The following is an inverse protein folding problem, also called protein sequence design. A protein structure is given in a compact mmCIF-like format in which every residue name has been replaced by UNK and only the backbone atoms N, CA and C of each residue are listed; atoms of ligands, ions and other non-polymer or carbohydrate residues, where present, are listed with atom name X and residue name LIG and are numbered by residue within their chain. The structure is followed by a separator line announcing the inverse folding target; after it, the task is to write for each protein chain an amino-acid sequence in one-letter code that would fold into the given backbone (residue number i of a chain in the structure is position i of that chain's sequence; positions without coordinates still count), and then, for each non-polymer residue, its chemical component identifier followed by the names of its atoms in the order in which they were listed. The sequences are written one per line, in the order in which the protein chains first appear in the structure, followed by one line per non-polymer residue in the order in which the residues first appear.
data_IF_471304069893
#
_entry.id   IF_471304069893
#
_cell.length_a   1.000
_cell.length_b   1.000
_cell.length_c   1.000
_cell.angle_alpha   90.00
_cell.angle_beta   90.00
_cell.angle_gamma   90.00
#
_symmetry.space_group_name_H-M   'P 1'
#
loop_
_entity.id
_entity.type
_entity.pdbx_description
1 polymer ?
#
# COMPACT_ATOMS: atom_id res chain seq x y z
N UNK A 1 -30.53 19.21 -3.65
CA UNK A 1 -29.23 19.29 -4.39
C UNK A 1 -28.30 18.51 -3.42
N UNK A 2 -27.78 17.43 -4.20
CA UNK A 2 -26.95 16.19 -3.81
C UNK A 2 -25.34 16.82 -4.56
N UNK A 3 -24.72 16.93 -3.65
CA UNK A 3 -22.97 16.59 -4.02
C UNK A 3 -22.08 15.12 -4.06
N UNK A 4 -22.32 15.23 -5.87
CA UNK A 4 -21.74 13.53 -5.66
C UNK A 4 -21.13 13.23 -7.25
N UNK A 5 -20.55 14.35 -7.82
CA UNK A 5 -19.84 13.73 -8.81
C UNK A 5 -18.40 14.28 -8.96
N UNK A 6 -17.12 13.77 -8.73
CA UNK A 6 -16.26 14.20 -9.43
C UNK A 6 -15.31 12.57 -10.30
N UNK A 7 -16.01 12.96 -11.09
CA UNK A 7 -15.48 11.62 -12.32
C UNK A 7 -14.45 12.05 -12.36
N UNK A 8 -13.30 10.83 -12.51
CA UNK A 8 -11.83 10.94 -13.79
C UNK A 8 -12.37 10.65 -15.15
N UNK A 9 -12.08 12.02 -15.56
CA UNK A 9 -11.73 12.24 -17.03
C UNK A 9 -11.09 11.12 -17.94
N UNK A 10 -11.13 10.16 -18.60
CA UNK A 10 -10.55 9.25 -19.01
C UNK A 10 -9.69 9.45 -20.34
N UNK A 11 -9.54 10.34 -21.01
CA UNK A 11 -8.57 10.92 -22.50
C UNK A 11 -7.58 11.35 -22.34
N UNK A 12 -6.78 11.30 -20.84
CA UNK A 12 -5.53 11.90 -20.69
C UNK A 12 -4.10 10.78 -20.34
N UNK A 13 -4.57 9.42 -20.77
CA UNK A 13 -3.07 9.25 -20.88
C UNK A 13 -2.39 8.78 -21.94
N UNK A 14 -1.71 9.68 -22.55
CA UNK A 14 -0.51 9.62 -23.43
C UNK A 14 0.38 8.48 -23.14
N UNK A 15 0.97 7.50 -24.48
CA UNK A 15 2.09 6.63 -23.89
C UNK A 15 3.35 7.68 -24.16
N UNK A 16 4.12 7.12 -22.98
CA UNK A 16 5.52 7.89 -22.72
C UNK A 16 6.88 6.34 -22.82
N UNK A 17 7.20 6.97 -24.54
CA UNK A 17 8.06 5.74 -24.07
C UNK A 17 9.31 6.95 -24.39
N UNK A 18 10.30 5.80 -22.97
CA UNK A 18 11.76 6.08 -23.17
C UNK A 18 12.77 5.15 -23.92
N UNK A 19 13.42 5.29 -24.42
CA UNK A 19 14.73 4.22 -24.51
C UNK A 19 15.58 3.79 -24.05
N UNK A 20 15.62 2.42 -23.50
CA UNK A 20 16.99 1.70 -22.81
C UNK A 20 18.09 2.16 -23.12
N UNK A 21 19.48 2.66 -22.37
CA UNK A 21 20.43 2.94 -22.52
C UNK A 21 21.22 1.62 -21.79
N UNK A 22 22.08 1.08 -22.15
CA UNK A 22 22.98 -0.08 -21.43
C UNK A 22 23.89 -0.15 -20.11
N UNK A 23 23.00 -0.54 -18.50
CA UNK A 23 24.27 -0.40 -17.79
C UNK A 23 23.59 -1.34 -16.24
N UNK A 24 24.47 -2.30 -16.03
CA UNK A 24 24.38 -2.96 -14.89
C UNK A 24 23.68 -1.57 -12.98
N UNK A 25 22.78 -2.78 -12.59
CA UNK A 25 23.14 -2.75 -11.53
C UNK A 25 21.43 -3.37 -10.28
N UNK A 26 21.90 -3.65 -8.99
CA UNK A 26 21.13 -4.11 -8.30
C UNK A 26 19.41 -3.50 -8.21
N UNK A 27 18.71 -4.40 -8.50
CA UNK A 27 17.10 -3.89 -8.22
C UNK A 27 16.38 -3.93 -6.95
N UNK A 28 16.79 -3.22 -5.86
CA UNK A 28 16.14 -2.61 -5.10
C UNK A 28 14.59 -1.71 -5.61
N UNK A 29 13.67 -1.87 -5.87
CA UNK A 29 12.65 -0.60 -6.37
C UNK A 29 12.72 0.24 -5.64
N UNK A 30 13.54 1.34 -5.66
CA UNK A 30 13.30 2.87 -5.39
C UNK A 30 12.33 3.24 -6.03
N UNK A 31 11.01 3.64 -5.41
CA UNK A 31 10.30 4.63 -6.18
C UNK A 31 10.09 6.04 -6.07
N UNK A 32 11.41 6.02 -5.39
CA UNK A 32 11.19 8.24 -5.10
C UNK A 32 11.81 8.87 -6.27
N UNK A 33 12.95 7.70 -6.75
CA UNK A 33 13.82 9.02 -7.97
C UNK A 33 12.64 9.12 -8.97
N UNK A 34 11.77 8.54 -9.65
CA UNK A 34 11.04 8.81 -10.23
C UNK A 34 10.63 10.28 -10.43
N UNK A 35 9.55 10.21 -9.30
CA UNK A 35 8.91 11.15 -8.85
C UNK A 35 9.21 12.68 -8.90
N UNK A 36 10.45 12.73 -8.50
CA UNK A 36 10.97 13.97 -8.51
C UNK A 36 11.74 14.99 -10.10
N UNK A 37 11.65 14.31 -10.77
CA UNK A 37 11.97 14.47 -12.53
C UNK A 37 10.94 15.20 -13.14
N UNK A 38 9.53 15.13 -12.74
CA UNK A 38 8.36 15.08 -13.53
C UNK A 38 8.10 16.67 -12.57
N UNK A 39 8.25 16.63 -11.55
CA UNK A 39 7.95 18.06 -10.44
C UNK A 39 8.86 19.38 -11.44
N UNK A 40 10.24 18.73 -11.66
CA UNK A 40 11.14 20.22 -12.19
C UNK A 40 10.30 20.62 -13.61
N UNK A 41 9.97 19.66 -14.07
CA UNK A 41 9.89 20.37 -15.53
C UNK A 41 8.55 21.23 -15.67
N UNK A 42 7.43 21.19 -14.79
CA UNK A 42 6.17 22.09 -15.08
C UNK A 42 6.38 23.11 -14.75
N UNK A 43 7.19 23.50 -14.16
CA UNK A 43 7.37 24.97 -13.60
C UNK A 43 8.70 25.99 -14.54
N UNK A 44 8.55 25.58 -15.69
CA UNK A 44 9.69 26.11 -16.46
C UNK A 44 9.03 26.44 -18.11
N UNK A 45 7.93 25.69 -18.53
CA UNK A 45 7.48 27.05 -19.86
C UNK A 45 6.52 27.01 -19.97
N UNK A 46 6.49 28.50 -19.24
CA UNK A 46 5.60 30.04 -19.63
C UNK A 46 7.13 30.58 -20.43
N UNK A 47 6.28 30.91 -21.93
CA UNK A 47 7.40 31.64 -22.84
C UNK A 47 8.05 30.95 -23.17
N UNK A 48 8.40 30.86 -24.73
CA UNK A 48 8.81 30.79 -25.56
C UNK A 48 8.35 30.24 -26.67
N UNK A 49 8.30 31.26 -27.67
CA UNK A 49 7.37 31.41 -29.51
C UNK A 49 7.94 30.17 -30.17
N UNK A 50 6.68 29.67 -30.96
CA UNK A 50 6.82 29.53 -32.78
C UNK A 50 8.37 28.84 -33.14
N UNK A 51 8.05 28.00 -33.27
CA UNK A 51 8.95 27.14 -34.68
C UNK A 51 8.17 25.83 -34.73
N UNK A 52 7.57 25.46 -35.70
CA UNK A 52 7.12 24.46 -36.74
C UNK A 52 8.00 23.17 -36.82
N UNK A 53 7.41 22.19 -36.55
CA UNK A 53 8.15 20.80 -36.86
C UNK A 53 7.14 19.87 -36.74
N UNK A 54 6.98 19.57 -38.57
CA UNK A 54 5.88 18.59 -38.97
C UNK A 54 6.20 16.99 -38.64
N UNK A 55 5.30 16.91 -37.56
CA UNK A 55 4.95 15.45 -37.45
C UNK A 55 3.61 14.66 -38.05
N UNK A 56 4.01 13.67 -38.93
CA UNK A 56 2.81 12.87 -39.39
C UNK A 56 1.69 12.86 -39.44
N UNK A 57 0.42 13.27 -39.12
CA UNK A 57 -0.64 13.01 -38.77
C UNK A 57 -1.16 11.69 -38.74
N UNK A 58 -0.92 10.71 -37.90
CA UNK A 58 -1.69 9.48 -37.76
C UNK A 58 -3.30 9.44 -38.01
N UNK A 59 -3.55 9.72 -39.12
CA UNK A 59 -5.37 9.72 -39.53
C UNK A 59 -5.99 8.41 -38.93
N UNK A 60 -6.41 9.17 -36.99
CA UNK A 60 -7.23 8.25 -36.57
C UNK A 60 -8.58 8.17 -37.35
N UNK A 61 -8.84 7.13 -37.82
CA UNK A 61 -10.27 7.17 -38.12
C UNK A 61 -11.14 7.04 -37.19
N UNK A 62 -11.96 7.36 -36.41
CA UNK A 62 -12.54 6.58 -35.45
C UNK A 62 -13.92 5.83 -35.76
N UNK A 63 -13.91 3.97 -36.06
CA UNK A 63 -14.39 3.41 -35.76
C UNK A 63 -15.72 4.08 -34.33
N UNK A 64 -16.81 4.29 -35.19
CA UNK A 64 -18.22 4.15 -34.22
C UNK A 64 -18.75 2.87 -33.86
N UNK A 65 -18.22 2.18 -32.76
CA UNK A 65 -18.94 0.81 -32.14
C UNK A 65 -20.36 1.33 -31.59
N UNK A 66 -21.45 0.83 -32.34
CA UNK A 66 -22.84 1.22 -31.84
C UNK A 66 -23.05 0.40 -30.45
N UNK A 67 -23.83 1.13 -29.81
CA UNK A 67 -24.10 0.48 -28.06
C UNK A 67 -24.36 -0.72 -27.68
N UNK A 68 -24.65 -1.41 -28.87
CA UNK A 68 -24.77 -2.68 -28.81
C UNK A 68 -24.19 -4.29 -29.00
N UNK A 69 -22.92 -3.58 -29.82
CA UNK A 69 -21.64 -3.99 -29.58
C UNK A 69 -20.56 -3.93 -27.90
N UNK A 70 -21.25 -4.37 -26.99
CA UNK A 70 -20.56 -4.44 -25.79
C UNK A 70 -19.11 -4.68 -26.20
N UNK A 71 -18.37 -4.51 -25.20
CA UNK A 71 -17.11 -5.43 -25.21
C UNK A 71 -16.74 -6.62 -25.40
N UNK A 72 -16.53 -7.45 -26.58
CA UNK A 72 -16.02 -8.44 -26.37
C UNK A 72 -15.34 -9.29 -24.86
N UNK A 73 -15.71 -10.43 -24.70
CA UNK A 73 -14.44 -10.54 -24.04
C UNK A 73 -13.27 -10.42 -24.23
N UNK A 74 -11.97 -9.32 -23.13
CA UNK A 74 -11.31 -8.51 -23.26
C UNK A 74 -10.26 -9.93 -23.57
N UNK A 75 -10.01 -11.51 -23.43
CA UNK A 75 -8.96 -12.27 -22.75
C UNK A 75 -8.03 -12.64 -24.57
N UNK A 76 -9.44 -12.70 -25.96
CA UNK A 76 -9.19 -13.20 -26.41
C UNK A 76 -8.45 -12.66 -27.70
N UNK A 77 -8.64 -11.43 -27.89
CA UNK A 77 -8.30 -10.52 -29.20
C UNK A 77 -6.48 -10.16 -28.83
N UNK A 78 -6.09 -9.78 -27.85
CA UNK A 78 -5.09 -9.29 -26.88
C UNK A 78 -3.56 -9.88 -27.61
N UNK A 79 -3.62 -11.61 -27.19
CA UNK A 79 -3.06 -12.77 -27.52
C UNK A 79 -2.72 -12.12 -28.74
N UNK A 80 -3.47 -12.69 -29.23
CA UNK A 80 -3.54 -12.78 -30.99
C UNK A 80 -3.10 -11.31 -31.70
N UNK A 81 -2.70 -10.14 -30.94
CA UNK A 81 -2.57 -9.05 -31.77
C UNK A 81 -0.66 -8.63 -31.33
N UNK A 82 -0.42 -9.66 -30.22
CA UNK A 82 0.90 -9.51 -29.50
C UNK A 82 1.32 -11.12 -29.82
N UNK A 83 0.40 -11.88 -30.68
CA UNK A 83 1.59 -12.97 -30.69
C UNK A 83 3.00 -12.71 -31.07
N UNK A 84 3.82 -11.70 -31.56
CA UNK A 84 5.08 -11.74 -32.40
C UNK A 84 5.48 -10.53 -31.33
N UNK A 85 4.93 -9.97 -30.04
CA UNK A 85 5.51 -9.09 -29.16
C UNK A 85 6.95 -10.06 -28.58
N UNK A 86 7.67 -8.93 -28.41
CA UNK A 86 9.22 -9.24 -28.01
C UNK A 86 9.37 -8.63 -26.69
N UNK A 87 10.49 -8.77 -25.75
CA UNK A 87 10.86 -8.13 -24.83
C UNK A 87 11.25 -6.45 -25.44
N UNK A 88 10.68 -5.36 -24.54
CA UNK A 88 10.00 -5.34 -23.21
C UNK A 88 8.43 -5.85 -22.65
N UNK A 89 7.89 -5.76 -23.73
CA UNK A 89 6.19 -6.35 -24.19
C UNK A 89 5.97 -7.90 -23.39
N UNK A 90 5.30 -7.71 -22.61
CA UNK A 90 4.72 -8.96 -22.42
C UNK A 90 3.30 -9.24 -22.29
N UNK A 91 2.43 -10.14 -22.69
CA UNK A 91 1.30 -10.30 -22.43
C UNK A 91 1.31 -10.74 -20.63
N UNK A 92 0.43 -10.51 -19.65
CA UNK A 92 0.52 -11.09 -18.33
C UNK A 92 -0.43 -12.74 -18.71
N UNK A 93 0.55 -13.24 -18.54
CA UNK A 93 -0.09 -14.90 -18.40
C UNK A 93 -1.91 -15.01 -17.38
N UNK A 94 -2.26 -15.75 -18.56
CA UNK A 94 -3.75 -16.21 -17.85
C UNK A 94 -3.54 -17.63 -17.99
N UNK A 95 -4.59 -18.36 -16.71
CA UNK A 95 -4.61 -19.87 -16.64
C UNK A 95 -5.96 -20.30 -16.60
N UNK A 96 -6.76 -21.43 -16.66
CA UNK A 96 -8.04 -21.77 -16.22
C UNK A 96 -7.58 -22.56 -15.47
N UNK A 97 -6.40 -23.25 -15.19
CA UNK A 97 -6.09 -24.71 -14.51
C UNK A 97 -5.61 -23.89 -13.00
N UNK A 98 -6.55 -24.16 -12.56
CA UNK A 98 -6.67 -24.43 -10.55
C UNK A 98 -5.43 -24.31 -9.98
N UNK A 99 -4.70 -25.74 -10.30
CA UNK A 99 -3.41 -26.08 -9.93
C UNK A 99 -2.18 -24.84 -9.66
N UNK A 100 -2.32 -24.75 -11.42
CA UNK A 100 -1.22 -23.34 -12.36
C UNK A 100 -1.98 -22.03 -11.21
N UNK A 101 -3.25 -21.72 -11.37
CA UNK A 101 -3.02 -20.62 -10.34
C UNK A 101 -2.99 -20.89 -8.86
N UNK A 102 -3.27 -22.27 -8.30
CA UNK A 102 -2.24 -21.88 -7.45
C UNK A 102 -1.03 -21.99 -6.64
N UNK A 103 0.09 -22.28 -7.82
CA UNK A 103 1.37 -22.35 -7.62
C UNK A 103 1.71 -21.12 -8.30
N UNK A 104 1.13 -20.43 -8.82
CA UNK A 104 1.54 -18.97 -9.20
C UNK A 104 1.28 -17.56 -7.87
N UNK A 105 0.25 -18.40 -7.11
CA UNK A 105 -0.02 -17.71 -6.11
C UNK A 105 0.94 -17.58 -4.71
N UNK A 106 1.25 -18.97 -4.74
CA UNK A 106 2.22 -18.96 -3.76
C UNK A 106 4.03 -19.02 -4.44
N UNK A 107 4.48 -18.98 -5.56
CA UNK A 107 5.54 -18.98 -6.08
C UNK A 107 5.96 -17.53 -6.12
N UNK A 108 5.01 -17.01 -6.34
CA UNK A 108 5.10 -15.36 -6.97
C UNK A 108 5.18 -14.11 -5.94
N UNK A 109 4.83 -14.94 -4.62
CA UNK A 109 4.47 -13.48 -3.37
C UNK A 109 6.39 -13.14 -2.94
N UNK A 110 7.09 -13.97 -3.56
CA UNK A 110 8.49 -13.50 -2.92
C UNK A 110 9.12 -12.43 -4.11
N UNK A 111 8.53 -12.72 -5.40
CA UNK A 111 8.34 -11.74 -6.93
C UNK A 111 8.13 -10.17 -6.03
N UNK A 112 7.32 -10.07 -5.38
CA UNK A 112 6.75 -9.03 -4.99
C UNK A 112 5.37 -8.49 -5.29
N UNK A 113 4.42 -9.82 -6.12
CA UNK A 113 3.39 -9.77 -6.26
C UNK A 113 2.47 -10.26 -5.20
N UNK A 114 1.29 -9.49 -5.19
CA UNK A 114 0.38 -9.55 -4.27
C UNK A 114 -0.75 -10.50 -3.94
N UNK A 115 -0.86 -11.70 -5.30
CA UNK A 115 -1.24 -12.60 -5.56
C UNK A 115 -2.04 -12.63 -6.75
N UNK A 116 -3.18 -13.16 -6.74
CA UNK A 116 -3.85 -13.87 -8.25
C UNK A 116 -4.95 -12.84 -8.66
N UNK A 117 -5.56 -12.10 -9.66
CA UNK A 117 -6.77 -11.79 -10.21
C UNK A 117 -7.21 -12.88 -10.79
N UNK A 118 -8.54 -12.83 -10.30
CA UNK A 118 -9.65 -13.73 -10.57
C UNK A 118 -10.75 -13.00 -11.50
N UNK A 119 -10.99 -13.51 -12.86
CA UNK A 119 -11.89 -12.73 -13.73
C UNK A 119 -12.73 -13.90 -14.24
N UNK A 120 -14.14 -13.19 -14.61
CA UNK A 120 -14.57 -14.32 -16.01
C UNK A 120 -13.84 -14.17 -16.77
N UNK A 121 -13.94 -15.10 -17.85
CA UNK A 121 -13.21 -15.43 -18.75
C UNK A 121 -14.07 -15.20 -19.97
N UNK A 122 -15.13 -15.10 -19.88
CA UNK A 122 -16.25 -14.70 -21.19
C UNK A 122 -17.33 -13.27 -20.38
N UNK A 123 -16.60 -12.97 -19.03
CA UNK A 123 -17.37 -11.74 -18.53
C UNK A 123 -16.48 -10.23 -19.54
N UNK A 124 -18.01 -9.16 -20.11
CA UNK A 124 -17.42 -8.31 -20.75
C UNK A 124 -16.56 -7.41 -19.16
N UNK A 125 -16.45 -5.77 -19.68
CA UNK A 125 -15.73 -4.92 -19.00
C UNK A 125 -16.87 -4.27 -18.29
N UNK A 126 -16.95 -4.25 -16.87
CA UNK A 126 -17.84 -3.01 -16.58
C UNK A 126 -17.06 -2.27 -15.55
N UNK A 127 -17.29 -1.11 -16.50
CA UNK A 127 -17.16 0.18 -15.71
C UNK A 127 -18.12 0.52 -14.48
N UNK A 128 -16.97 0.86 -13.34
CA UNK A 128 -17.47 1.02 -11.83
C UNK A 128 -18.00 0.14 -11.05
N UNK A 129 -17.48 -1.24 -11.63
CA UNK A 129 -18.11 -2.58 -10.91
C UNK A 129 -17.17 -3.26 -10.51
N UNK A 130 -17.47 -3.85 -9.72
CA UNK A 130 -16.45 -4.88 -8.72
C UNK A 130 -16.62 -5.72 -8.99
N UNK A 131 -16.41 -6.40 -10.44
CA UNK A 131 -16.76 -7.92 -11.28
C UNK A 131 -15.50 -8.51 -11.11
N UNK A 132 -14.57 -8.32 -10.82
CA UNK A 132 -12.90 -9.23 -10.31
C UNK A 132 -12.87 -9.53 -9.35
N UNK A 133 -12.28 -10.52 -8.78
CA UNK A 133 -11.77 -10.90 -7.62
C UNK A 133 -10.55 -11.09 -7.31
N UNK A 134 -9.97 -9.95 -6.20
CA UNK A 134 -7.79 -9.77 -5.54
C UNK A 134 -8.18 -11.00 -4.67
N UNK A 135 -7.05 -12.39 -5.19
CA UNK A 135 -7.07 -12.83 -4.43
C UNK A 135 -5.73 -12.99 -3.68
N UNK A 136 -5.69 -12.52 -2.46
CA UNK A 136 -4.16 -12.03 -1.87
C UNK A 136 -3.79 -12.53 -0.85
N UNK A 137 -2.77 -12.65 -0.82
CA UNK A 137 -1.88 -13.23 0.79
C UNK A 137 -2.36 -12.39 1.55
N UNK A 138 -2.67 -12.90 2.90
CA UNK A 138 -2.97 -12.04 3.91
C UNK A 138 -2.68 -12.98 5.56
N UNK A 139 -1.58 -11.91 6.18
CA UNK A 139 -1.12 -12.64 6.63
C UNK A 139 -1.40 -11.87 8.64
N UNK A 140 -1.13 -12.70 9.65
CA UNK A 140 -1.69 -12.08 10.03
C UNK A 140 -0.01 -12.05 11.69
N UNK A 141 -0.05 -11.09 12.25
CA UNK A 141 1.11 -11.05 13.18
C UNK A 141 0.18 -10.69 14.96
N UNK A 142 0.97 -10.54 16.03
CA UNK A 142 0.86 -10.14 17.15
C UNK A 142 1.72 -9.41 17.08
N UNK A 143 0.74 -7.70 17.73
CA UNK A 143 1.82 -6.83 18.24
C UNK A 143 1.72 -6.36 19.32
N UNK A 144 2.34 -5.76 19.73
CA UNK A 144 2.67 -4.54 21.09
C UNK A 144 1.38 -3.49 20.78
N UNK A 145 0.44 -3.00 21.53
CA UNK A 145 0.50 -1.72 21.69
C UNK A 145 0.79 -0.62 22.81
N UNK A 146 1.39 0.29 22.15
CA UNK A 146 2.16 1.53 23.06
C UNK A 146 1.50 2.66 23.01
N UNK A 147 0.61 2.98 21.94
CA UNK A 147 0.02 4.01 22.27
C UNK A 147 -1.52 3.99 21.03
N UNK A 148 -1.79 5.00 21.51
CA UNK A 148 -3.37 5.17 20.47
C UNK A 148 -3.76 6.87 19.77
N UNK A 149 -4.46 6.93 18.88
CA UNK A 149 -4.69 8.65 18.82
C UNK A 149 -5.91 8.49 18.46
N UNK A 150 -6.37 9.74 19.51
CA UNK A 150 -7.87 9.92 19.09
C UNK A 150 -8.65 10.08 17.82
N UNK A 151 -9.98 9.66 17.54
CA UNK A 151 -10.71 9.81 16.83
C UNK A 151 -10.94 11.41 16.33
N UNK A 152 -10.52 11.99 14.82
CA UNK A 152 -10.86 13.11 14.28
C UNK A 152 -11.95 14.13 14.70
N UNK A 153 -13.37 13.29 15.33
CA UNK A 153 -14.17 14.05 15.77
C UNK A 153 -14.73 13.26 17.22
N UNK A 154 -14.13 13.25 17.56
CA UNK A 154 -14.26 12.29 19.12
C UNK A 154 -12.88 12.41 20.24
N UNK A 155 -12.19 13.32 20.23
CA UNK A 155 -11.54 13.57 21.12
C UNK A 155 -11.66 13.18 22.67
N UNK A 156 -11.11 12.81 23.64
CA UNK A 156 -11.67 12.32 24.66
C UNK A 156 -12.78 10.76 25.24
N UNK A 157 -13.21 10.84 23.90
CA UNK A 157 -14.71 10.05 23.98
C UNK A 157 -14.50 8.63 22.51
N UNK A 158 -13.16 8.57 21.57
CA UNK A 158 -13.48 7.64 20.82
C UNK A 158 -12.31 7.81 19.71
N UNK A 159 -11.27 6.49 20.02
CA UNK A 159 -10.47 6.23 19.80
C UNK A 159 -10.22 5.66 18.26
N UNK A 160 -9.55 6.56 17.66
CA UNK A 160 -9.22 6.74 15.79
C UNK A 160 -8.12 5.44 15.09
N UNK A 161 -6.97 5.41 16.04
CA UNK A 161 -6.09 4.06 15.89
C UNK A 161 -5.24 3.80 16.70
N UNK A 162 -5.08 2.84 17.06
CA UNK A 162 -4.03 1.68 18.16
C UNK A 162 -2.81 1.85 17.22
N UNK A 163 -1.54 2.45 18.52
CA UNK A 163 -0.58 2.88 17.38
C UNK A 163 0.53 1.03 18.11
N UNK A 164 1.34 0.46 16.98
CA UNK A 164 1.78 -1.01 16.94
C UNK A 164 3.22 -1.06 17.14
N UNK A 165 3.78 -1.82 17.72
CA UNK A 165 4.99 -2.17 17.84
C UNK A 165 5.52 -4.00 17.78
N UNK A 166 6.84 -3.59 17.44
CA UNK A 166 7.83 -5.03 17.05
C UNK A 166 8.73 -4.97 18.16
N UNK A 167 9.48 -6.10 18.83
CA UNK A 167 10.53 -6.10 19.29
C UNK A 167 12.17 -6.43 18.72
N UNK A 168 12.79 -5.79 18.23
CA UNK A 168 14.00 -6.27 17.42
C UNK A 168 14.93 -7.52 18.51
N UNK A 169 15.91 -8.26 18.10
CA UNK A 169 16.97 -8.75 19.09
C UNK A 169 17.15 -8.48 20.05
N UNK A 170 17.50 -7.01 19.87
CA UNK A 170 18.36 -6.10 21.50
C UNK A 170 17.24 -5.77 22.33
N UNK A 171 15.93 -5.92 21.70
CA UNK A 171 14.70 -5.73 22.99
C UNK A 171 13.81 -4.42 23.01
N UNK A 172 14.62 -3.93 21.84
CA UNK A 172 13.79 -2.37 21.22
C UNK A 172 12.99 -2.43 20.42
N UNK A 173 11.77 -1.79 20.87
CA UNK A 173 10.33 -1.74 20.95
C UNK A 173 10.16 -0.88 19.54
N UNK A 174 9.88 -1.06 18.33
CA UNK A 174 9.87 -0.72 16.73
C UNK A 174 8.54 0.03 16.31
N UNK A 175 8.18 0.84 16.48
CA UNK A 175 6.91 1.16 15.77
C UNK A 175 6.57 0.87 14.37
N UNK A 176 5.91 -0.32 14.12
CA UNK A 176 5.51 -1.02 12.80
C UNK A 176 4.42 -0.63 12.36
N UNK A 177 3.31 0.45 12.74
CA UNK A 177 2.24 0.97 11.77
C UNK A 177 0.68 0.90 12.65
N UNK A 178 0.05 0.79 12.35
CA UNK A 178 -1.59 1.36 13.36
C UNK A 178 -2.66 0.47 12.77
N UNK A 179 -3.13 0.17 13.44
CA UNK A 179 -4.24 0.09 13.74
C UNK A 179 -5.55 0.50 13.63
N UNK A 180 -6.47 0.72 12.28
CA UNK A 180 -7.56 1.40 13.00
C UNK A 180 -8.84 1.34 12.11
N UNK A 181 -9.95 1.79 11.23
CA UNK A 181 -11.01 1.22 10.70
C UNK A 181 -12.25 0.58 11.63
N UNK A 182 -11.61 0.80 13.08
CA UNK A 182 -12.97 0.62 14.35
C UNK A 182 -14.52 1.05 13.83
N UNK A 183 -15.14 0.03 14.39
CA UNK A 183 -16.86 0.89 14.31
C UNK A 183 -17.01 1.83 15.14
N UNK A 184 -17.87 2.50 15.02
CA UNK A 184 -18.02 3.81 16.16
C UNK A 184 -18.50 3.10 17.77
N UNK A 185 -19.17 1.82 17.72
CA UNK A 185 -19.21 1.16 19.09
C UNK A 185 -17.79 0.98 19.31
N UNK A 186 -16.98 -0.11 18.80
CA UNK A 186 -16.07 0.10 19.08
C UNK A 186 -15.02 0.72 19.72
N UNK A 187 -15.14 1.82 18.92
CA UNK A 187 -13.81 3.17 19.22
C UNK A 187 -14.21 3.96 20.33
N UNK A 188 -15.75 3.50 20.97
CA UNK A 188 -15.73 4.24 22.40
C UNK A 188 -15.75 3.09 23.42
N UNK A 189 -15.96 2.12 23.32
CA UNK A 189 -15.51 0.47 23.67
C UNK A 189 -13.65 0.92 24.49
N UNK A 190 -13.24 0.74 23.11
CA UNK A 190 -12.08 0.97 23.18
C UNK A 190 -11.09 1.97 24.38
N UNK A 191 -11.91 3.47 24.51
CA UNK A 191 -11.53 3.92 25.54
C UNK A 191 -11.36 3.64 27.07
N UNK A 192 -13.05 3.23 27.55
CA UNK A 192 -13.18 3.28 28.83
C UNK A 192 -11.84 1.09 29.17
N UNK A 193 -11.57 0.60 28.07
CA UNK A 193 -10.93 -0.68 27.95
C UNK A 193 -9.06 -0.36 27.97
N UNK A 194 -8.57 0.99 27.46
CA UNK A 194 -7.05 1.30 27.49
C UNK A 194 -7.01 2.10 29.00
N UNK A 195 -8.33 2.75 29.53
CA UNK A 195 -7.91 3.47 31.16
C UNK A 195 -7.20 2.65 31.37
N UNK A 196 -7.06 1.54 32.29
CA UNK A 196 -6.00 1.30 33.38
C UNK A 196 -4.82 1.26 32.57
N UNK A 197 -4.81 0.99 30.94
CA UNK A 197 -3.06 0.89 30.84
C UNK A 197 -2.65 2.42 30.28
N UNK A 198 -3.44 3.71 30.41
CA UNK A 198 -2.58 4.83 30.68
C UNK A 198 -2.02 5.43 31.85
N UNK A 199 -2.63 4.83 33.09
CA UNK A 199 -2.30 5.37 34.62
C UNK A 199 -0.26 5.30 34.16
N UNK A 200 0.35 6.31 34.35
CA UNK A 200 1.66 6.25 34.35
C UNK A 200 2.85 5.83 33.35
N UNK A 201 1.73 5.52 32.10
CA UNK A 201 2.40 5.31 30.75
C UNK A 201 3.47 6.03 30.07
N UNK A 202 3.67 7.02 30.63
CA UNK A 202 4.63 7.80 30.14
C UNK A 202 5.85 7.45 31.10
N UNK A 203 5.73 6.96 31.96
CA UNK A 203 7.07 6.42 32.65
C UNK A 203 8.31 5.48 32.71
N UNK A 204 9.35 5.63 31.23
CA UNK A 204 10.09 4.95 31.07
C UNK A 204 9.19 4.00 29.92
N UNK A 205 8.48 4.30 29.31
CA UNK A 205 8.05 4.13 27.56
C UNK A 205 9.03 4.06 26.62
N UNK A 206 8.59 3.32 26.03
CA UNK A 206 10.13 2.70 24.95
C UNK A 206 9.91 3.77 23.83
N UNK A 207 8.73 4.64 24.06
CA UNK A 207 8.58 5.67 22.84
C UNK A 207 8.85 7.15 23.61
N UNK A 208 9.36 7.33 24.83
CA UNK A 208 9.31 8.22 25.43
C UNK A 208 10.40 8.99 25.15
N UNK A 209 11.66 9.09 24.31
CA UNK A 209 12.06 10.20 23.92
C UNK A 209 11.41 10.65 22.77
N UNK A 210 10.60 10.26 22.35
CA UNK A 210 9.81 10.95 21.04
C UNK A 210 8.56 11.67 21.60
N UNK A 211 8.15 11.16 22.35
CA UNK A 211 6.77 11.86 23.00
C UNK A 211 6.72 13.58 23.25
N UNK A 212 8.40 13.99 23.91
CA UNK A 212 8.66 14.99 23.68
C UNK A 212 9.43 15.88 22.42
N UNK A 213 9.52 14.94 21.42
CA UNK A 213 9.86 15.49 20.07
C UNK A 213 8.39 15.58 19.04
N UNK A 214 7.86 14.83 19.44
CA UNK A 214 6.49 14.59 18.77
C UNK A 214 5.97 16.12 18.73
N UNK A 215 5.83 16.87 19.62
CA UNK A 215 5.56 18.47 20.15
C UNK A 215 6.67 19.34 19.48
N UNK A 216 7.99 19.05 18.94
CA UNK A 216 8.72 19.82 18.40
C UNK A 216 8.71 19.56 17.01
N UNK A 217 7.99 18.54 16.49
CA UNK A 217 7.51 18.12 14.90
C UNK A 217 8.98 18.18 13.80
N UNK A 218 10.14 17.40 14.78
CA UNK A 218 11.30 17.46 14.05
C UNK A 218 11.20 16.42 13.03
N UNK A 219 11.87 16.17 11.98
CA UNK A 219 12.32 14.52 11.01
C UNK A 219 13.31 14.38 11.73
N UNK A 220 12.78 12.86 12.10
CA UNK A 220 13.66 12.07 12.79
C UNK A 220 14.46 11.30 11.77
N UNK A 221 16.27 11.30 12.12
CA UNK A 221 17.13 10.37 11.29
C UNK A 221 16.60 9.04 10.64
N UNK A 222 17.19 9.11 9.67
CA UNK A 222 16.72 7.42 8.70
C UNK A 222 16.67 6.42 9.41
N UNK A 223 17.19 5.69 10.51
CA UNK A 223 17.20 5.13 11.08
C UNK A 223 15.93 4.18 11.72
N UNK A 224 15.21 4.98 12.25
CA UNK A 224 13.94 4.42 12.71
C UNK A 224 12.70 5.31 12.91
N UNK A 225 11.65 4.88 12.17
CA UNK A 225 10.58 5.50 12.32
C UNK A 225 9.37 5.86 13.26
N UNK A 226 9.55 6.68 13.88
CA UNK A 226 8.54 7.07 15.06
C UNK A 226 7.32 7.50 15.09
N UNK A 227 6.06 7.32 16.09
CA UNK A 227 5.33 7.24 15.81
C UNK A 227 4.51 9.05 15.94
N UNK A 228 3.96 9.45 14.72
CA UNK A 228 3.88 10.66 14.73
C UNK A 228 4.99 11.62 13.62
N UNK A 229 5.75 11.03 13.05
CA UNK A 229 7.00 11.49 12.46
C UNK A 229 5.66 12.23 10.94
N UNK A 230 6.36 13.57 10.52
CA UNK A 230 5.37 13.81 9.71
C UNK A 230 6.08 13.52 8.18
N UNK A 231 5.24 13.46 7.06
CA UNK A 231 5.83 13.24 6.23
C UNK A 231 5.06 14.37 5.15
N UNK A 232 5.67 14.15 3.66
CA UNK A 232 5.06 15.04 3.22
C UNK A 232 3.25 15.13 2.61
N UNK A 233 2.81 14.03 3.05
CA UNK A 233 1.34 13.78 2.70
C UNK A 233 0.66 13.87 4.33
N UNK A 234 1.61 14.13 5.18
CA UNK A 234 0.81 14.59 6.62
C UNK A 234 0.79 16.10 6.98
N UNK A 235 0.70 17.06 6.26
CA UNK A 235 0.55 18.22 5.54
C UNK A 235 -1.31 18.60 6.22
N UNK A 236 -1.03 19.40 7.31
CA UNK A 236 -2.28 19.91 8.10
C UNK A 236 -3.14 18.71 8.98
N UNK A 237 -2.29 17.12 9.74
CA UNK A 237 -3.06 16.41 10.01
C UNK A 237 -2.89 16.46 11.05
N UNK A 238 -2.97 16.06 12.24
CA UNK A 238 -3.07 15.92 13.56
C UNK A 238 -2.26 14.42 14.10
N UNK A 239 -0.92 14.52 14.53
CA UNK A 239 -0.52 12.80 14.48
C UNK A 239 -0.23 12.70 16.12
N UNK A 240 -0.42 13.75 17.22
CA UNK A 240 -0.82 13.58 18.26
C UNK A 240 -1.29 12.31 18.57
N UNK A 241 -0.38 11.29 19.80
CA UNK A 241 -0.91 10.06 19.99
C UNK A 241 -0.62 10.35 21.77
N UNK A 242 -1.72 9.42 21.99
CA UNK A 242 -1.44 9.03 23.82
C UNK A 242 -0.51 7.80 23.87
N UNK A 243 0.00 7.73 25.00
CA UNK A 243 1.34 6.71 25.10
C UNK A 243 -0.02 5.66 26.08
N UNK A 244 0.23 4.02 26.18
CA UNK A 244 -0.12 2.98 26.78
C UNK A 244 0.62 2.08 27.44
N UNK A 245 0.75 1.99 28.19
CA UNK A 245 1.81 0.63 28.81
C UNK A 245 2.01 -0.40 28.12
N UNK A 246 3.27 -0.87 27.74
CA UNK A 246 3.03 -1.65 26.59
C UNK A 246 2.83 -3.12 27.05
N UNK A 247 1.41 -3.21 27.45
CA UNK A 247 1.57 -4.67 28.04
C UNK A 247 0.45 -4.77 27.55
N UNK A 248 -0.31 -5.14 26.39
CA UNK A 248 -1.12 -5.24 25.28
C UNK A 248 -0.79 -5.69 24.19
N UNK A 249 -1.10 -7.23 23.64
CA UNK A 249 -0.89 -7.39 22.69
C UNK A 249 -2.17 -8.10 21.76
N UNK A 250 -2.04 -7.09 20.39
CA UNK A 250 -3.29 -7.05 19.78
C UNK A 250 -2.52 -8.27 18.17
N UNK A 251 -3.32 -8.92 17.62
CA UNK A 251 -3.35 -10.29 16.41
C UNK A 251 -4.02 -8.91 15.32
N UNK A 252 -2.94 -8.81 14.69
CA UNK A 252 -3.54 -7.79 13.24
C UNK A 252 -3.26 -8.45 11.97
N UNK A 253 -4.09 -8.50 11.24
CA UNK A 253 -3.93 -8.79 9.88
C UNK A 253 -2.83 -7.54 8.98
N UNK A 254 -1.86 -7.73 8.45
CA UNK A 254 -1.10 -6.83 7.41
C UNK A 254 -1.03 -7.72 6.08
N UNK A 255 -0.93 -6.64 5.05
CA UNK A 255 -0.64 -6.97 3.67
C UNK A 255 1.12 -7.05 3.01
N UNK A 256 1.60 -6.04 3.37
CA UNK A 256 2.96 -6.17 2.99
C UNK A 256 3.57 -5.35 3.96
N UNK A 257 5.28 -5.97 4.06
CA UNK A 257 5.94 -5.02 5.06
C UNK A 257 6.94 -3.87 3.79
N UNK A 258 6.99 -2.79 4.34
CA UNK A 258 8.22 -2.00 3.69
C UNK A 258 8.81 -1.32 4.51
N UNK A 259 9.93 -2.65 4.27
CA UNK A 259 11.31 -2.39 4.98
C UNK A 259 10.97 -3.37 6.38
N UNK A 260 11.02 -2.20 7.49
CA UNK A 260 10.78 -2.90 8.96
C UNK A 260 9.26 -2.54 9.20
N UNK A 261 8.44 -2.05 8.60
CA UNK A 261 6.63 -1.74 9.16
C UNK A 261 5.84 -1.93 7.74
N UNK A 262 4.74 -2.15 8.60
CA UNK A 262 3.54 -2.21 7.44
C UNK A 262 3.22 -1.21 6.71
N UNK A 263 3.21 -1.55 5.39
CA UNK A 263 2.80 -0.91 3.85
C UNK A 263 1.34 0.12 4.62
N UNK A 264 0.55 -0.39 4.55
CA UNK A 264 -0.67 0.20 4.60
C UNK A 264 -1.46 -0.55 6.30
N UNK A 265 -2.70 -0.05 6.84
CA UNK A 265 -2.95 0.23 8.48
C UNK A 265 -3.44 -1.64 8.46
N UNK A 266 -3.17 -1.85 9.27
CA UNK A 266 -3.06 -3.22 9.80
C UNK A 266 -4.91 -3.23 10.52
N UNK A 267 -5.15 -4.98 9.85
CA UNK A 267 -6.66 -4.62 10.30
C UNK A 267 -6.64 -5.45 11.53
N UNK A 268 -7.75 -5.05 12.61
CA UNK A 268 -7.86 -5.88 13.87
C UNK A 268 -8.73 -7.30 13.50
N UNK A 269 -7.86 -8.06 14.17
CA UNK A 269 -8.28 -9.37 14.72
C UNK A 269 -8.83 -9.16 15.69
N UNK A 270 -7.95 -9.87 16.92
CA UNK A 270 -8.44 -9.58 18.68
C UNK A 270 -7.12 -9.55 19.33
N UNK A 271 -7.53 -9.44 20.92
CA UNK A 271 -6.46 -9.08 21.93
C UNK A 271 -6.08 -10.52 22.17
N UNK A 272 -4.73 -10.85 22.47
CA UNK A 272 -4.15 -12.10 23.01
C UNK A 272 -3.78 -11.94 24.48
N UNK A 273 -4.35 -12.32 25.30
CA UNK A 273 -4.46 -12.11 26.71
C UNK A 273 -3.30 -13.73 27.09
N UNK A 274 -3.05 -14.50 25.64
CA UNK A 274 -2.19 -15.54 26.38
C UNK A 274 -0.80 -15.02 25.75
N UNK A 275 -0.71 -14.18 25.56
CA UNK A 275 0.66 -14.62 24.87
C UNK A 275 1.06 -12.63 25.50
N UNK A 276 2.65 -13.07 25.76
CA UNK A 276 3.43 -11.41 26.95
C UNK A 276 3.71 -10.61 25.55
N UNK A 277 3.59 -9.23 25.88
CA UNK A 277 4.53 -8.25 24.69
C UNK A 277 5.97 -8.64 24.31
N UNK A 278 6.81 -8.91 25.12
CA UNK A 278 8.18 -9.83 24.69
C UNK A 278 8.31 -10.49 23.92
N UNK A 279 7.07 -11.60 23.62
CA UNK A 279 7.05 -12.63 22.51
C UNK A 279 6.78 -11.89 20.84
N UNK A 280 6.45 -10.96 20.90
CA UNK A 280 6.29 -9.95 19.48
C UNK A 280 7.26 -9.31 19.19
N UNK A 281 8.01 -10.46 18.53
CA UNK A 281 9.16 -10.42 17.77
C UNK A 281 9.02 -10.13 16.11
N UNK A 282 10.10 -9.37 15.67
CA UNK A 282 9.93 -9.46 13.75
C UNK A 282 10.23 -10.75 13.41
N UNK A 283 10.85 -11.69 14.24
CA UNK A 283 10.76 -12.83 13.92
C UNK A 283 9.84 -13.81 13.67
N UNK A 284 8.63 -13.49 13.36
CA UNK A 284 6.72 -14.18 13.71
C UNK A 284 6.71 -13.65 12.26
N UNK A 285 7.45 -12.70 11.70
CA UNK A 285 6.93 -12.39 10.39
C UNK A 285 8.14 -13.42 8.95
N UNK A 286 6.76 -13.40 8.52
CA UNK A 286 6.93 -14.76 7.70
C UNK A 286 8.32 -13.71 5.83
N UNK A 287 9.19 -14.14 6.22
CA UNK A 287 9.93 -13.73 4.62
C UNK A 287 10.06 -14.27 3.58
N UNK A 288 9.30 -13.88 2.65
CA UNK A 288 9.50 -14.68 1.16
C UNK A 288 10.40 -14.55 0.97
N UNK A 289 11.51 -15.91 0.22
CA UNK A 289 12.76 -15.51 -0.42
C UNK A 289 12.42 -14.94 -2.00
N UNK A 290 12.89 -13.84 -2.25
CA UNK A 290 12.65 -13.17 -3.88
C UNK A 290 12.92 -14.01 -4.78
N UNK A 291 12.07 -14.24 -5.81
CA UNK A 291 11.85 -14.80 -7.05
C UNK A 291 11.89 -14.34 -8.51
N UNK A 292 12.59 -15.11 -9.29
CA UNK A 292 12.92 -14.18 -10.48
C UNK A 292 11.63 -14.09 -11.09
N UNK A 293 10.94 -13.13 -11.21
CA UNK A 293 9.92 -12.90 -12.24
C UNK A 293 10.01 -12.66 -13.53
N UNK A 294 11.30 -12.97 -14.59
CA UNK A 294 11.77 -13.39 -15.72
C UNK A 294 11.12 -14.72 -15.98
N UNK A 295 11.16 -15.59 -15.02
CA UNK A 295 10.33 -16.85 -15.25
C UNK A 295 8.55 -17.08 -16.00
N UNK A 296 7.80 -16.09 -15.35
CA UNK A 296 6.75 -16.11 -16.02
C UNK A 296 6.54 -15.58 -17.45
N UNK A 297 7.55 -15.27 -17.96
CA UNK A 297 7.58 -14.67 -19.41
C UNK A 297 8.52 -15.12 -20.20
N UNK A 298 9.09 -16.63 -20.09
CA UNK A 298 9.78 -17.25 -20.88
C UNK A 298 8.69 -18.27 -21.68
N UNK A 299 8.41 -18.23 -22.87
CA UNK A 299 7.60 -19.16 -23.84
C UNK A 299 8.26 -20.00 -23.86
#
# INVERSE_FOLDING_TARGET
RDPGRRGVHAELQGFEVEPALAGDDDLAVEHTALRQRCQTGIAKLGEVALERLLVSTLEHQPIAVPEHERAEAVPLRLEQLLVDAAPPLHVTPATADRAVALDWFGRFEGAGLDGVMAKRADGPYEENKRSMLKVKHERDCDCVVAGFRWHKDGEGTAIGSLLLGLYDAEGTLHHVGVCASFTAAKRKELVAFLEPLRANAREGHPWQSWASESEAGADADASQRVPGGKSRWSQGKDLSWVPLRPELVLEVAYDHMQGTRFRHTAQFRRFRTDKPPSECTYAQLEVVAPEELAALFTK
#
